data_IF_502720564134
#
_entry.id   IF_502720564134
#
_cell.length_a   1.000
_cell.length_b   1.000
_cell.length_c   1.000
_cell.angle_alpha   90.00
_cell.angle_beta   90.00
_cell.angle_gamma   90.00
#
_symmetry.space_group_name_H-M   'P 1'
#
loop_
_entity.id
_entity.type
_entity.pdbx_description
1 polymer ?
#
# COMPACT_ATOMS: atom_id res chain seq x y z
N UNK A 1 14.85 -18.92 13.05
CA UNK A 1 13.15 -18.31 13.46
C UNK A 1 12.94 -17.50 12.42
N UNK A 2 12.14 -17.50 11.38
CA UNK A 2 12.04 -16.68 10.58
C UNK A 2 11.28 -15.46 11.06
N UNK A 3 11.54 -14.22 11.21
CA UNK A 3 10.23 -13.23 11.52
C UNK A 3 8.97 -13.24 11.01
N UNK A 4 7.86 -13.73 12.19
CA UNK A 4 6.73 -14.12 11.54
C UNK A 4 5.81 -12.50 11.42
N UNK A 5 6.41 -11.91 10.09
CA UNK A 5 5.36 -10.50 10.00
C UNK A 5 4.71 -10.80 9.73
N UNK A 6 3.13 -9.59 10.58
CA UNK A 6 2.51 -9.54 10.57
C UNK A 6 2.12 -8.68 9.29
N UNK A 7 1.28 -9.30 8.61
CA UNK A 7 0.66 -8.46 7.07
C UNK A 7 -0.38 -7.81 7.70
N UNK A 8 -0.01 -6.55 6.92
CA UNK A 8 0.05 -4.62 6.74
C UNK A 8 -1.06 -4.77 5.81
N UNK A 9 -2.11 -3.91 5.87
CA UNK A 9 -2.90 -3.36 4.54
C UNK A 9 -2.05 -2.27 4.29
N UNK A 10 -2.19 -1.79 2.57
CA UNK A 10 -1.76 -0.36 2.34
C UNK A 10 -2.59 1.01 2.57
N UNK A 11 -3.10 0.43 3.22
CA UNK A 11 -4.16 1.81 4.44
C UNK A 11 -3.74 1.60 5.83
N UNK A 12 -2.84 0.93 6.61
CA UNK A 12 -2.58 1.36 7.35
C UNK A 12 -0.98 1.87 7.73
N UNK A 13 -0.28 2.47 6.79
CA UNK A 13 0.62 3.42 6.76
C UNK A 13 0.33 4.32 5.43
N UNK A 14 0.80 5.72 5.45
CA UNK A 14 0.92 6.49 4.37
C UNK A 14 2.21 6.93 3.90
N UNK A 15 2.19 7.51 2.72
CA UNK A 15 3.56 7.74 2.35
C UNK A 15 3.65 9.03 2.20
N UNK A 16 5.29 9.76 2.59
CA UNK A 16 5.28 11.20 2.28
C UNK A 16 6.49 11.32 1.60
N UNK A 17 6.79 12.23 0.41
CA UNK A 17 7.69 12.85 -0.07
C UNK A 17 8.69 13.64 1.08
N UNK A 18 10.18 13.16 1.27
CA UNK A 18 11.20 13.85 1.86
C UNK A 18 12.04 13.68 1.13
N UNK A 19 12.50 15.27 0.49
CA UNK A 19 14.12 15.35 -0.43
C UNK A 19 14.06 14.03 -1.55
N UNK A 20 13.00 13.98 -1.88
CA UNK A 20 12.59 12.87 -3.24
C UNK A 20 12.80 11.82 -3.25
N UNK A 21 12.56 11.43 -1.81
CA UNK A 21 12.20 9.77 -1.73
C UNK A 21 11.35 9.38 -1.01
N UNK A 22 10.71 7.93 -0.63
CA UNK A 22 9.14 8.06 -0.31
C UNK A 22 9.69 7.55 1.08
N UNK A 23 8.87 8.22 2.04
CA UNK A 23 8.86 7.84 3.29
C UNK A 23 7.60 7.14 4.10
N UNK A 24 7.86 6.31 4.47
CA UNK A 24 6.68 5.19 5.06
C UNK A 24 6.37 5.27 6.24
N UNK A 25 5.26 5.56 7.08
CA UNK A 25 4.63 5.73 8.28
C UNK A 25 3.37 5.12 8.71
N UNK A 26 3.28 4.87 9.47
CA UNK A 26 2.26 4.20 10.07
C UNK A 26 1.07 5.02 10.47
N UNK A 27 -0.60 5.08 10.31
CA UNK A 27 -1.34 6.11 10.10
C UNK A 27 -1.73 6.43 11.21
N UNK A 28 -2.15 5.30 12.43
CA UNK A 28 -3.07 5.34 13.83
C UNK A 28 -2.07 5.17 14.95
N UNK A 29 -0.74 5.00 14.77
CA UNK A 29 0.07 4.80 16.34
C UNK A 29 0.90 6.28 16.08
N UNK A 30 0.92 7.32 15.98
CA UNK A 30 1.86 8.71 16.37
C UNK A 30 2.80 8.87 15.12
N UNK A 31 2.55 8.27 14.21
CA UNK A 31 3.51 8.64 13.00
C UNK A 31 5.01 7.85 12.67
N UNK A 32 4.71 6.58 14.03
CA UNK A 32 5.97 5.83 13.59
C UNK A 32 6.66 5.15 12.15
N UNK A 33 8.05 5.41 11.98
CA UNK A 33 8.45 4.87 10.79
C UNK A 33 8.21 3.22 10.46
N UNK A 34 8.21 3.25 9.49
CA UNK A 34 8.39 1.36 9.26
C UNK A 34 9.46 1.09 9.82
N UNK A 35 10.03 0.15 10.28
CA UNK A 35 11.05 -0.51 10.57
C UNK A 35 11.01 -2.12 10.64
N UNK A 36 11.94 -2.44 9.77
CA UNK A 36 11.44 -4.02 9.77
C UNK A 36 11.28 -4.81 8.58
N UNK A 37 10.74 -5.86 8.82
CA UNK A 37 10.67 -7.06 7.52
C UNK A 37 9.31 -6.60 7.62
N UNK A 38 8.62 -6.43 6.12
CA UNK A 38 7.17 -6.42 6.06
C UNK A 38 6.53 -6.72 5.28
N UNK A 39 4.85 -7.85 4.80
CA UNK A 39 4.51 -8.24 4.33
C UNK A 39 3.12 -7.13 4.19
N UNK A 40 3.00 -6.41 3.08
CA UNK A 40 1.89 -5.72 2.89
C UNK A 40 0.74 -6.52 1.47
N UNK A 41 -0.33 -6.36 1.76
CA UNK A 41 -1.53 -6.62 1.20
C UNK A 41 -1.80 -5.32 0.54
N UNK A 42 -1.90 -5.45 -0.90
CA UNK A 42 -2.43 -4.00 -1.51
C UNK A 42 -4.27 -4.19 -1.36
N UNK A 43 -4.56 -3.11 -1.01
CA UNK A 43 -5.59 -3.14 -1.03
C UNK A 43 -6.04 -1.48 -2.47
N UNK A 44 -7.33 -1.77 -2.78
CA UNK A 44 -7.21 -0.36 -3.56
C UNK A 44 -9.22 0.01 -3.60
N UNK A 45 -9.64 0.93 -3.63
CA UNK A 45 -10.76 1.78 -3.19
C UNK A 45 -11.46 0.78 -4.51
N UNK A 46 -12.73 -0.19 -3.80
CA UNK A 46 -13.59 -0.84 -4.51
C UNK A 46 -14.65 0.34 -5.87
N UNK A 47 -14.02 0.91 -6.95
CA UNK A 47 -14.83 1.61 -7.80
C UNK A 47 -16.47 1.09 -8.63
N UNK A 48 -16.80 -0.12 -8.21
CA UNK A 48 -17.74 -1.29 -8.52
C UNK A 48 -18.76 -1.15 -7.76
N UNK A 49 -18.52 -0.61 -6.37
CA UNK A 49 -19.35 -0.11 -5.33
C UNK A 49 -20.04 1.38 -5.11
N UNK A 50 -20.97 1.61 -5.64
CA UNK A 50 -21.53 2.81 -5.26
C UNK A 50 -23.46 2.80 -5.50
N UNK A 51 -23.67 3.28 -4.11
CA UNK A 51 -25.17 2.98 -3.69
C UNK A 51 -26.04 4.04 -4.09
N UNK A 52 -25.31 5.33 -4.84
CA UNK A 52 -25.82 6.71 -4.97
C UNK A 52 -25.38 6.93 -6.16
N UNK A 53 -26.49 7.47 -7.27
CA UNK A 53 -25.87 8.46 -8.27
C UNK A 53 -27.01 9.95 -7.76
N UNK A 54 -26.14 10.52 -7.45
CA UNK A 54 -26.40 12.29 -7.38
C UNK A 54 -26.17 12.89 -8.15
N UNK A 55 -27.56 13.41 -9.31
CA UNK A 55 -27.67 14.55 -10.34
C UNK A 55 -28.26 15.56 -9.81
N UNK A 56 -27.18 16.57 -10.13
CA UNK A 56 -27.00 18.44 -9.60
C UNK A 56 -26.74 19.09 -10.57
N UNK A 57 -27.69 20.15 -11.12
CA UNK A 57 -26.73 20.81 -12.32
C UNK A 57 -27.00 20.35 -13.78
N UNK A 58 -26.56 19.13 -14.18
CA UNK A 58 -26.40 18.55 -14.98
C UNK A 58 -25.44 17.42 -15.15
N UNK A 59 -25.08 17.39 -13.70
CA UNK A 59 -23.64 16.66 -13.62
C UNK A 59 -24.06 15.50 -12.52
N UNK A 60 -23.89 14.31 -13.03
CA UNK A 60 -24.02 12.90 -12.02
C UNK A 60 -22.95 12.68 -11.66
N UNK A 61 -22.54 12.39 -10.23
CA UNK A 61 -21.65 12.00 -9.43
C UNK A 61 -22.30 10.95 -8.36
N UNK A 62 -21.30 9.72 -8.37
CA UNK A 62 -21.59 7.91 -7.86
C UNK A 62 -20.97 8.71 -6.25
N UNK A 63 -22.11 8.62 -5.22
CA UNK A 63 -21.59 8.11 -3.83
C UNK A 63 -22.12 6.75 -3.26
N UNK A 64 -21.62 6.49 -1.69
CA UNK A 64 -22.58 5.71 -1.26
C UNK A 64 -23.38 6.33 0.00
N UNK A 65 -24.11 5.37 0.22
CA UNK A 65 -25.55 5.70 1.39
C UNK A 65 -25.03 5.84 2.67
N UNK A 66 -24.68 6.86 3.79
CA UNK A 66 -24.59 7.00 4.91
C UNK A 66 -23.18 7.56 5.40
N UNK A 67 -22.06 7.42 4.74
CA UNK A 67 -20.84 7.92 4.95
C UNK A 67 -19.92 7.12 6.40
N UNK A 68 -20.35 6.10 6.20
CA UNK A 68 -19.81 4.70 7.14
C UNK A 68 -18.29 4.22 6.63
N UNK A 69 -17.90 3.28 7.49
CA UNK A 69 -15.85 3.65 7.14
C UNK A 69 -16.00 1.80 7.07
N UNK A 70 -14.98 1.09 6.48
CA UNK A 70 -14.45 -0.20 6.36
C UNK A 70 -15.31 -0.87 5.64
N UNK A 71 -15.99 -0.62 4.19
CA UNK A 71 -14.80 -1.49 3.20
C UNK A 71 -15.22 -1.18 1.88
N UNK A 72 -14.74 -0.10 1.49
CA UNK A 72 -14.45 0.93 0.14
C UNK A 72 -12.92 0.00 -0.57
N UNK A 73 -12.52 -0.21 0.46
CA UNK A 73 -11.33 -1.06 -0.25
C UNK A 73 -11.08 -2.57 -0.10
N UNK A 74 -11.06 -3.17 -1.65
CA UNK A 74 -10.83 -4.61 -2.22
C UNK A 74 -9.46 -5.10 -1.90
N UNK A 75 -9.31 -6.23 -1.98
CA UNK A 75 -7.82 -7.14 -1.91
C UNK A 75 -7.89 -7.42 -3.57
N UNK A 76 -6.33 -6.57 -3.91
CA UNK A 76 -6.11 -7.05 -5.18
C UNK A 76 -5.41 -8.22 -5.37
N UNK A 77 -5.12 -8.84 -4.29
CA UNK A 77 -4.36 -10.05 -4.89
C UNK A 77 -2.84 -9.83 -5.09
N UNK A 78 -2.44 -8.69 -4.30
CA UNK A 78 -1.09 -7.87 -5.01
C UNK A 78 -0.86 -8.09 -3.42
N UNK A 79 0.75 -8.28 -3.35
CA UNK A 79 1.51 -8.91 -2.18
C UNK A 79 2.94 -7.75 -2.43
N UNK A 80 3.43 -6.85 -1.61
CA UNK A 80 4.40 -6.42 -1.07
C UNK A 80 5.74 -7.13 -0.38
N UNK A 81 6.45 -7.78 -0.52
CA UNK A 81 7.74 -7.69 0.61
C UNK A 81 8.70 -7.56 0.77
N UNK A 82 9.39 -7.05 1.47
CA UNK A 82 10.80 -6.31 1.72
C UNK A 82 10.99 -5.79 2.77
N UNK A 83 12.16 -5.08 3.01
CA UNK A 83 12.42 -4.39 4.91
C UNK A 83 12.39 -3.03 4.35
N UNK A 84 11.76 -2.17 5.23
CA UNK A 84 12.13 -1.23 5.47
C UNK A 84 13.10 -0.58 6.84
N UNK A 85 13.79 0.45 6.64
CA UNK A 85 14.91 1.13 7.27
C UNK A 85 14.15 2.68 7.49
N UNK A 86 13.89 3.30 9.31
CA UNK A 86 13.93 4.41 9.38
C UNK A 86 12.75 4.82 8.64
N UNK A 87 11.53 3.91 7.51
CA UNK A 87 10.72 4.33 6.83
C UNK A 87 11.04 4.37 5.40
N UNK A 88 12.08 4.21 5.12
CA UNK A 88 12.57 4.25 3.76
C UNK A 88 12.70 2.36 3.39
N UNK A 89 12.48 1.71 1.94
CA UNK A 89 13.05 0.64 1.24
C UNK A 89 14.37 0.43 1.77
N UNK A 90 14.72 -0.61 1.91
CA UNK A 90 15.86 -1.30 1.47
C UNK A 90 15.96 -2.90 1.23
N UNK A 91 17.39 -2.71 0.87
CA UNK A 91 17.28 -4.16 0.16
C UNK A 91 16.29 -4.87 -0.97
N UNK A 92 16.07 -6.11 -0.82
CA UNK A 92 15.24 -6.82 -1.75
C UNK A 92 13.77 -7.03 -1.50
N UNK A 93 13.26 -6.14 -2.46
CA UNK A 93 11.87 -6.00 -2.23
C UNK A 93 11.22 -7.15 -3.36
N UNK A 94 9.88 -7.77 -3.18
CA UNK A 94 9.57 -8.96 -4.29
C UNK A 94 7.68 -8.39 -3.98
N UNK A 95 7.20 -8.37 -5.26
CA UNK A 95 5.66 -7.89 -5.55
C UNK A 95 5.46 -9.59 -5.91
N UNK A 96 4.23 -9.28 -5.56
CA UNK A 96 3.36 -10.98 -6.44
C UNK A 96 2.00 -10.58 -6.49
N UNK A 97 1.69 -11.34 -7.61
CA UNK A 97 0.05 -10.70 -7.79
C UNK A 97 -0.28 -12.20 -8.19
N UNK A 98 -1.47 -12.42 -7.75
CA UNK A 98 -2.24 -13.98 -7.64
C UNK A 98 -1.10 -15.07 -7.26
N UNK A 99 -0.65 -14.83 -6.10
CA UNK A 99 0.49 -15.88 -5.98
C UNK A 99 1.81 -16.05 -6.94
N UNK A 100 1.91 -15.29 -7.84
CA UNK A 100 2.74 -15.32 -8.62
C UNK A 100 3.56 -13.94 -8.74
N UNK A 101 5.35 -14.35 -8.48
CA UNK A 101 6.29 -13.37 -8.53
C UNK A 101 6.62 -12.63 -9.77
N UNK A 102 6.37 -11.38 -10.13
CA UNK A 102 6.00 -10.31 -10.94
C UNK A 102 7.05 -9.08 -11.23
N UNK A 103 7.70 -9.19 -9.89
CA UNK A 103 8.77 -7.88 -10.05
C UNK A 103 9.48 -7.86 -9.07
N UNK A 104 10.82 -7.85 -9.00
CA UNK A 104 11.74 -7.83 -7.91
C UNK A 104 12.76 -6.62 -7.96
N UNK A 105 12.65 -6.07 -6.79
CA UNK A 105 13.48 -4.52 -6.90
C UNK A 105 14.49 -4.49 -5.53
N UNK A 106 15.97 -3.89 -6.17
CA UNK A 106 16.38 -3.55 -4.75
C UNK A 106 16.38 -2.02 -4.53
N UNK A 107 16.49 -1.70 -3.39
CA UNK A 107 16.61 -0.37 -2.96
C UNK A 107 17.59 -0.35 -1.87
N UNK A 108 18.05 0.95 -1.97
CA UNK A 108 19.19 1.60 -0.89
C UNK A 108 18.42 2.68 -0.17
N UNK A 109 17.72 2.83 0.83
CA UNK A 109 17.13 3.76 1.71
C UNK A 109 16.94 4.81 0.64
N UNK A 110 15.66 4.04 0.38
CA UNK A 110 14.58 4.65 -0.57
C UNK A 110 14.51 4.86 -1.79
N UNK A 111 16.13 4.70 -2.76
CA UNK A 111 16.62 4.72 -4.01
C UNK A 111 16.40 3.08 -4.25
N UNK A 112 15.92 3.54 -5.64
CA UNK A 112 15.56 2.19 -6.47
C UNK A 112 17.53 1.92 -7.08
N UNK A 113 17.92 0.20 -6.14
CA UNK A 113 19.54 0.67 -7.05
C UNK A 113 19.37 -0.45 -8.17
N UNK A 114 18.40 -0.94 -8.04
CA UNK A 114 18.54 -2.15 -9.18
C UNK A 114 16.38 -2.75 -9.68
N UNK A 115 16.02 -3.19 -10.68
CA UNK A 115 15.31 -3.30 -11.21
C UNK A 115 15.02 -5.19 -11.90
N UNK A 116 14.90 -5.96 -11.30
CA UNK A 116 14.51 -6.96 -11.74
C UNK A 116 13.21 -7.17 -12.29
N UNK A 117 12.74 -7.73 -13.47
CA UNK A 117 11.83 -8.30 -14.28
C UNK A 117 11.62 -9.93 -14.54
N UNK A 118 10.61 -10.85 -13.71
CA UNK A 118 10.73 -12.27 -13.87
C UNK A 118 10.53 -12.33 -15.83
#
# INVERSE_FOLDING_TARGET
>A
MEPIVAPIRSYDYKIEMKEGKEVYEYRNDGNDLLNGLFIINVYEPDSTKYDIEIKENGLTRKTLKYDQSYSTFVNINLRKAGIFKEGYKHGLWKTTYENKLVKTENYNNGLMVGRYRV
#
